data_IF_622338549006
#
_entry.id   IF_622338549006
#
_cell.length_a   1.000
_cell.length_b   1.000
_cell.length_c   1.000
_cell.angle_alpha   90.00
_cell.angle_beta   90.00
_cell.angle_gamma   90.00
#
_symmetry.space_group_name_H-M   'P 1'
#
loop_
_entity.id
_entity.type
_entity.pdbx_description
1 polymer ?
#
# COMPACT_ATOMS: atom_id res chain seq x y z
N UNK A 1 -13.91 -15.48 7.23
CA UNK A 1 -13.98 -16.99 6.54
C UNK A 1 -14.90 -17.03 5.26
N UNK A 2 -16.06 -16.10 4.63
CA UNK A 2 -16.76 -16.77 3.30
C UNK A 2 -15.76 -15.80 2.72
N UNK A 3 -15.37 -14.22 2.97
CA UNK A 3 -14.56 -14.00 1.37
C UNK A 3 -13.17 -14.70 0.84
N UNK A 4 -12.01 -15.07 1.54
CA UNK A 4 -11.15 -16.11 1.60
C UNK A 4 -11.45 -17.53 0.78
N UNK A 5 -12.85 -18.49 1.24
CA UNK A 5 -12.78 -19.19 0.57
C UNK A 5 -13.51 -18.58 -1.49
N UNK A 6 -13.82 -17.31 -1.62
CA UNK A 6 -14.09 -16.93 -2.90
C UNK A 6 -12.88 -17.18 -3.64
N UNK A 7 -11.34 -16.68 -2.91
CA UNK A 7 -10.18 -16.08 -3.55
C UNK A 7 -9.48 -17.34 -4.06
N UNK A 8 -9.95 -18.40 -2.77
CA UNK A 8 -9.03 -19.96 -3.28
C UNK A 8 -9.91 -20.56 -4.35
N UNK A 9 -10.92 -20.59 -4.38
CA UNK A 9 -11.76 -21.39 -5.63
C UNK A 9 -11.37 -20.76 -6.85
N UNK A 10 -11.27 -19.39 -6.95
CA UNK A 10 -10.36 -19.09 -8.30
C UNK A 10 -9.17 -19.08 -8.57
N UNK A 11 -8.58 -19.82 -7.92
CA UNK A 11 -7.00 -20.04 -8.25
C UNK A 11 -7.09 -21.97 -8.69
N UNK A 12 -7.97 -22.30 -7.88
CA UNK A 12 -7.86 -23.84 -8.22
C UNK A 12 -8.92 -24.45 -9.32
N UNK A 13 -9.74 -23.76 -9.82
CA UNK A 13 -10.56 -23.53 -11.41
C UNK A 13 -9.62 -22.93 -12.30
N UNK A 14 -8.39 -22.71 -12.48
CA UNK A 14 -6.87 -22.67 -13.39
C UNK A 14 -6.57 -24.07 -13.56
N UNK A 15 -5.94 -24.91 -12.92
CA UNK A 15 -5.65 -26.41 -13.68
C UNK A 15 -6.59 -27.56 -14.09
N UNK A 16 -7.42 -27.18 -14.52
CA UNK A 16 -8.43 -28.72 -15.28
C UNK A 16 -9.17 -28.47 -16.05
N UNK A 17 -9.01 -28.36 -17.27
CA UNK A 17 -9.63 -28.42 -18.75
C UNK A 17 -8.39 -28.62 -19.75
N UNK A 18 -7.80 -30.29 -20.37
CA UNK A 18 -7.43 -29.94 -22.05
C UNK A 18 -8.53 -30.53 -22.45
N UNK A 19 -9.09 -29.75 -23.31
CA UNK A 19 -10.24 -29.91 -24.46
C UNK A 19 -9.84 -28.42 -25.10
N UNK A 20 -10.34 -29.29 -27.25
CA UNK A 20 -9.98 -28.48 -27.87
C UNK A 20 -11.20 -27.19 -27.49
N UNK A 21 -10.81 -25.96 -27.50
CA UNK A 21 -11.97 -24.46 -27.18
C UNK A 21 -10.55 -23.50 -26.14
N UNK A 22 -11.05 -22.25 -26.57
CA UNK A 22 -10.89 -21.10 -25.96
C UNK A 22 -11.01 -21.18 -24.94
N UNK A 23 -10.21 -21.42 -24.01
CA UNK A 23 -9.77 -21.51 -22.29
C UNK A 23 -10.27 -20.30 -21.77
N UNK A 24 -10.17 -19.35 -22.53
CA UNK A 24 -10.06 -17.75 -21.92
C UNK A 24 -11.57 -17.40 -21.81
N UNK A 25 -12.32 -18.18 -23.16
CA UNK A 25 -13.92 -18.00 -23.08
C UNK A 25 -14.65 -17.26 -22.00
N UNK A 26 -14.57 -18.71 -21.45
CA UNK A 26 -15.45 -18.75 -20.26
C UNK A 26 -15.36 -17.76 -19.11
N UNK A 27 -14.11 -17.80 -18.11
CA UNK A 27 -13.50 -16.80 -17.73
C UNK A 27 -13.81 -15.19 -17.84
N UNK A 28 -14.13 -15.05 -19.25
CA UNK A 28 -13.96 -13.72 -20.01
C UNK A 28 -15.38 -13.10 -19.74
N UNK A 29 -16.27 -14.29 -20.17
CA UNK A 29 -18.15 -14.33 -20.03
C UNK A 29 -18.31 -14.05 -18.61
N UNK A 30 -17.38 -13.96 -17.63
CA UNK A 30 -17.86 -14.65 -16.19
C UNK A 30 -17.10 -12.68 -15.59
N UNK A 31 -15.96 -12.42 -16.14
CA UNK A 31 -15.71 -11.11 -15.80
C UNK A 31 -16.46 -10.18 -16.42
N UNK A 32 -16.83 -10.38 -17.44
CA UNK A 32 -17.80 -9.16 -18.35
C UNK A 32 -19.19 -9.24 -17.17
N UNK A 33 -19.44 -10.55 -16.70
CA UNK A 33 -20.60 -10.31 -15.87
C UNK A 33 -20.79 -9.88 -15.19
N UNK A 34 -19.53 -9.66 -14.23
CA UNK A 34 -19.02 -9.45 -12.67
C UNK A 34 -19.25 -8.27 -13.16
N UNK A 35 -18.03 -7.26 -14.18
CA UNK A 35 -18.32 -5.86 -14.86
C UNK A 35 -19.53 -5.12 -14.83
N UNK A 36 -20.88 -5.95 -15.57
CA UNK A 36 -21.69 -5.60 -15.67
C UNK A 36 -22.92 -5.06 -14.40
N UNK A 37 -22.48 -6.48 -13.35
CA UNK A 37 -23.52 -6.54 -12.42
C UNK A 37 -22.71 -5.12 -11.47
N UNK A 38 -21.59 -4.25 -11.65
CA UNK A 38 -20.99 -2.99 -10.64
C UNK A 38 -20.36 -4.05 -9.81
N UNK A 39 -20.03 -5.60 -9.64
CA UNK A 39 -18.66 -5.89 -8.89
C UNK A 39 -17.30 -5.70 -9.61
N UNK A 40 -16.53 -4.37 -9.40
CA UNK A 40 -15.97 -4.07 -10.40
C UNK A 40 -14.38 -4.53 -10.02
N UNK A 41 -14.63 -5.02 -8.60
CA UNK A 41 -13.33 -5.65 -7.88
C UNK A 41 -13.24 -6.92 -7.99
N UNK A 42 -14.14 -7.75 -8.02
CA UNK A 42 -14.22 -9.31 -8.66
C UNK A 42 -14.06 -9.21 -10.00
N UNK A 43 -14.77 -8.46 -10.81
CA UNK A 43 -14.22 -7.98 -12.12
C UNK A 43 -12.93 -8.11 -12.24
N UNK A 44 -12.23 -6.72 -11.65
CA UNK A 44 -10.51 -6.73 -11.81
C UNK A 44 -9.39 -7.72 -11.85
N UNK A 45 -10.38 -8.22 -10.78
CA UNK A 45 -9.19 -9.94 -10.49
C UNK A 45 -9.26 -10.39 -11.63
N UNK A 46 -10.38 -10.78 -12.26
CA UNK A 46 -10.63 -12.05 -13.49
C UNK A 46 -10.00 -10.87 -14.95
N UNK A 47 -10.57 -10.31 -14.71
CA UNK A 47 -9.72 -9.29 -16.28
C UNK A 47 -8.50 -9.28 -16.26
N UNK A 48 -7.49 -9.02 -14.64
CA UNK A 48 -5.96 -9.30 -15.17
C UNK A 48 -5.49 -10.41 -15.33
N UNK A 49 -6.07 -11.20 -15.44
CA UNK A 49 -5.73 -12.86 -15.10
C UNK A 49 -6.11 -13.01 -16.80
N UNK A 50 -6.79 -12.43 -17.50
CA UNK A 50 -7.20 -12.50 -19.19
C UNK A 50 -6.44 -12.00 -19.61
N UNK A 51 -5.56 -10.75 -18.57
CA UNK A 51 -4.68 -10.17 -19.93
C UNK A 51 -4.93 -9.28 -20.97
N UNK A 52 -4.38 -9.81 -22.02
CA UNK A 52 -5.10 -8.70 -23.51
C UNK A 52 -5.98 -9.83 -24.48
N UNK A 53 -6.51 -10.61 -24.00
CA UNK A 53 -7.50 -11.41 -24.06
C UNK A 53 -9.37 -10.64 -24.33
N UNK A 54 -9.39 -10.41 -25.88
CA UNK A 54 -10.41 -9.76 -25.85
C UNK A 54 -10.10 -8.11 -25.42
N UNK A 55 -11.05 -7.57 -25.09
CA UNK A 55 -10.91 -5.85 -24.37
C UNK A 55 -11.25 -6.27 -23.25
N UNK A 56 -10.69 -7.18 -22.37
CA UNK A 56 -10.48 -7.52 -20.79
C UNK A 56 -9.09 -6.21 -20.32
N UNK A 57 -8.05 -5.65 -20.88
CA UNK A 57 -7.14 -4.92 -20.51
C UNK A 57 -8.17 -3.35 -20.77
N UNK A 58 -9.11 -3.03 -21.86
CA UNK A 58 -9.88 -2.05 -21.44
C UNK A 58 -10.59 -1.55 -20.59
N UNK A 59 -11.48 -2.92 -20.57
CA UNK A 59 -12.74 -2.78 -19.22
C UNK A 59 -11.48 -2.90 -17.57
N UNK A 60 -10.41 -3.21 -17.81
CA UNK A 60 -10.03 -3.25 -16.83
C UNK A 60 -9.89 -1.51 -16.26
N UNK A 61 -8.99 -0.84 -17.57
CA UNK A 61 -8.91 0.58 -17.41
C UNK A 61 -9.62 1.55 -17.13
N UNK A 62 -10.98 1.00 -17.43
CA UNK A 62 -12.37 1.26 -17.15
C UNK A 62 -12.60 1.60 -15.49
N UNK A 63 -11.79 1.14 -14.84
CA UNK A 63 -12.34 0.32 -13.23
C UNK A 63 -11.52 1.33 -12.57
N UNK A 64 -12.18 2.57 -11.64
CA UNK A 64 -11.40 3.06 -10.17
C UNK A 64 -12.06 2.50 -9.33
N UNK A 65 -10.80 2.62 -8.98
CA UNK A 65 -10.80 2.16 -7.06
C UNK A 65 -10.11 3.32 -6.00
N UNK A 66 -11.03 3.44 -4.95
CA UNK A 66 -10.81 4.17 -4.31
C UNK A 66 -10.82 3.35 -3.04
N UNK A 67 -9.57 3.99 -2.08
CA UNK A 67 -9.02 2.78 -1.13
C UNK A 67 -10.12 3.70 -0.17
N UNK A 68 -11.54 2.61 1.05
CA UNK A 68 -12.21 3.35 1.55
C UNK A 68 -11.37 2.78 3.50
N UNK A 69 -10.70 2.09 3.03
CA UNK A 69 -9.97 1.15 4.75
C UNK A 69 -9.43 0.00 4.42
N UNK A 70 -8.46 -0.39 5.41
CA UNK A 70 -7.73 -1.38 5.36
C UNK A 70 -7.96 -1.81 6.75
N UNK A 71 -7.74 -3.62 6.96
CA UNK A 71 -7.51 -4.58 7.63
C UNK A 71 -5.99 -4.73 7.42
N UNK A 72 -5.25 -4.32 8.79
CA UNK A 72 -3.81 -4.54 9.10
C UNK A 72 -3.55 -5.44 9.81
N UNK A 73 -2.91 -6.44 9.83
CA UNK A 73 -2.76 -7.76 10.12
C UNK A 73 -0.97 -7.52 10.73
N UNK A 74 -0.58 -7.76 11.30
CA UNK A 74 0.98 -7.46 11.84
C UNK A 74 1.26 -9.26 12.84
N UNK A 75 1.78 -10.13 11.88
CA UNK A 75 2.16 -11.31 12.49
C UNK A 75 3.99 -11.30 12.51
N UNK A 76 4.14 -12.05 14.00
CA UNK A 76 5.22 -11.78 14.82
C UNK A 76 5.76 -13.40 15.42
N UNK A 77 7.05 -13.25 15.65
CA UNK A 77 6.88 -14.88 16.64
C UNK A 77 6.23 -14.54 18.25
N UNK A 78 5.80 -13.15 18.77
CA UNK A 78 5.01 -13.09 19.74
C UNK A 78 3.11 -13.45 19.37
N UNK A 79 2.67 -13.78 18.21
CA UNK A 79 1.28 -13.36 17.76
C UNK A 79 0.93 -12.54 16.61
N UNK A 80 -0.14 -12.38 16.30
CA UNK A 80 -0.88 -11.79 15.37
C UNK A 80 -1.65 -10.42 16.23
N UNK A 81 -1.34 -9.25 15.65
CA UNK A 81 -2.32 -8.04 15.94
C UNK A 81 -2.92 -7.07 14.21
N UNK A 82 -4.24 -7.17 14.64
CA UNK A 82 -5.29 -6.41 13.91
C UNK A 82 -5.35 -5.32 13.99
N UNK A 83 -5.63 -4.80 13.46
CA UNK A 83 -6.33 -3.23 13.52
C UNK A 83 -7.01 -2.81 11.89
N UNK A 84 -8.17 -2.11 11.82
CA UNK A 84 -8.80 -1.21 11.08
C UNK A 84 -8.34 0.53 10.68
N UNK A 85 -8.22 0.47 9.60
CA UNK A 85 -8.29 1.90 9.48
C UNK A 85 -9.09 2.52 8.44
N UNK A 86 -10.07 3.43 8.57
CA UNK A 86 -10.70 4.25 7.45
C UNK A 86 -9.97 5.37 7.16
N UNK A 87 -10.22 5.73 5.86
CA UNK A 87 -9.78 6.74 5.11
C UNK A 87 -10.50 7.89 4.86
N UNK A 88 -10.25 9.15 4.58
CA UNK A 88 -10.78 10.05 4.39
C UNK A 88 -10.04 11.20 3.23
N UNK A 89 -10.33 10.98 1.99
CA UNK A 89 -9.96 11.53 0.84
C UNK A 89 -10.54 12.75 0.83
N UNK A 90 -10.20 13.86 0.07
CA UNK A 90 -9.95 15.54 -0.71
C UNK A 90 -9.80 15.51 -1.53
N UNK A 91 -9.97 15.66 -3.00
CA UNK A 91 -9.65 15.83 -4.28
C UNK A 91 -8.11 15.23 -4.51
N UNK A 92 -8.51 13.47 -4.06
CA UNK A 92 -7.98 12.80 -4.74
C UNK A 92 -6.65 12.66 -3.04
N UNK A 93 -6.79 13.54 -2.38
CA UNK A 93 -5.69 13.27 -1.25
C UNK A 93 -5.94 12.76 0.17
N UNK A 94 -5.23 11.99 0.71
CA UNK A 94 -6.09 11.78 2.05
C UNK A 94 -5.93 12.69 2.68
N UNK A 95 -6.57 12.82 3.61
CA UNK A 95 -6.37 13.82 4.38
C UNK A 95 -6.55 13.19 5.68
N UNK A 96 -7.41 12.31 6.30
CA UNK A 96 -7.57 12.10 7.50
C UNK A 96 -7.62 9.79 7.78
N UNK A 97 -6.70 10.25 8.50
CA UNK A 97 -6.82 7.73 8.74
C UNK A 97 -7.82 8.20 10.62
N UNK A 98 -8.60 6.86 10.74
CA UNK A 98 -9.15 6.57 11.69
C UNK A 98 -8.95 5.37 11.66
N UNK A 99 -8.20 4.97 13.12
CA UNK A 99 -6.85 3.92 12.95
C UNK A 99 -8.04 3.15 14.39
N UNK A 100 -8.54 2.14 14.46
CA UNK A 100 -9.12 1.62 16.02
C UNK A 100 -8.19 -0.06 15.65
N UNK A 101 -7.67 0.01 17.19
CA UNK A 101 -6.70 -0.81 17.63
C UNK A 101 -7.70 -1.80 18.16
N UNK A 102 -6.87 -3.13 18.30
CA UNK A 102 -7.51 -4.10 18.78
C UNK A 102 -8.86 -4.25 20.18
N UNK A 103 -7.93 -3.39 21.03
CA UNK A 103 -8.60 -3.01 22.21
C UNK A 103 -9.96 -1.87 22.34
N UNK A 104 -10.13 -1.35 20.87
CA UNK A 104 -11.34 -0.42 20.42
C UNK A 104 -10.47 0.97 20.66
N UNK A 105 -8.78 0.99 20.85
CA UNK A 105 -8.70 2.13 21.06
C UNK A 105 -8.55 3.06 19.40
N UNK A 106 -8.69 4.54 19.42
CA UNK A 106 -9.52 5.21 17.97
C UNK A 106 -8.80 6.30 18.17
N UNK A 107 -7.10 6.11 17.20
CA UNK A 107 -6.47 6.93 17.04
C UNK A 107 -6.58 7.74 15.22
N UNK A 108 -6.31 9.22 15.50
CA UNK A 108 -6.86 9.71 13.79
C UNK A 108 -5.65 10.63 13.62
N UNK A 109 -5.27 10.22 12.02
CA UNK A 109 -3.67 10.60 11.55
C UNK A 109 -4.67 12.09 10.93
N UNK A 110 -3.41 13.22 10.75
CA UNK A 110 -3.98 14.07 9.65
C UNK A 110 -2.69 14.50 8.65
N UNK A 111 -3.11 14.68 7.30
CA UNK A 111 -2.80 15.01 6.42
C UNK A 111 -2.64 16.64 5.93
N UNK A 112 -1.92 17.25 5.80
CA UNK A 112 -1.64 18.63 5.01
C UNK A 112 -0.84 18.66 3.35
N UNK A 113 -1.80 19.17 2.50
CA UNK A 113 -1.12 19.60 1.36
C UNK A 113 -0.70 20.98 0.89
N UNK A 114 -0.28 21.32 -0.09
CA UNK A 114 0.18 22.50 -0.60
C UNK A 114 -0.97 22.19 -1.89
N UNK A 115 -0.78 23.67 -2.74
CA UNK A 115 -1.88 23.70 -4.21
C UNK A 115 -1.18 22.48 -5.06
N UNK A 116 0.00 22.45 -5.20
CA UNK A 116 0.22 21.12 -6.39
C UNK A 116 -0.14 19.82 -5.49
N UNK A 117 -0.53 19.35 -4.31
CA UNK A 117 -1.15 18.44 -3.57
C UNK A 117 0.20 17.80 -3.42
N UNK A 118 1.39 18.00 -3.23
CA UNK A 118 2.09 17.94 -2.70
C UNK A 118 2.12 17.59 -1.07
N UNK A 119 2.38 16.53 0.21
CA UNK A 119 1.98 16.62 1.56
C UNK A 119 2.99 17.50 1.80
N UNK A 120 2.81 18.36 2.75
CA UNK A 120 3.50 19.38 3.46
C UNK A 120 3.71 18.83 4.92
N UNK A 121 2.89 18.31 4.95
CA UNK A 121 2.84 17.66 6.67
C UNK A 121 1.52 16.37 7.38
N UNK A 122 2.05 15.67 7.89
CA UNK A 122 1.74 14.61 8.86
C UNK A 122 1.55 15.29 10.13
N UNK A 123 0.22 14.78 10.83
CA UNK A 123 0.43 14.16 12.07
C UNK A 123 -0.40 13.18 12.44
N UNK A 124 0.94 12.57 13.49
CA UNK A 124 0.68 11.28 14.02
C UNK A 124 0.09 11.11 15.63
N UNK A 125 -0.89 10.49 15.40
CA UNK A 125 -1.31 10.44 17.09
C UNK A 125 -0.96 9.07 17.56
N UNK A 126 -0.40 9.12 18.82
CA UNK A 126 -0.25 7.74 19.38
C UNK A 126 -1.50 7.39 20.44
N UNK A 127 -1.64 6.17 20.39
CA UNK A 127 -2.28 5.73 21.37
C UNK A 127 -2.67 6.26 22.86
N UNK A 128 -1.19 6.10 23.68
CA UNK A 128 -1.06 7.01 25.12
C UNK A 128 -0.95 8.70 24.65
N UNK A 129 -1.43 8.80 23.83
CA UNK A 129 -1.81 10.23 23.65
C UNK A 129 -0.67 11.30 23.17
N UNK A 130 0.14 10.92 22.92
CA UNK A 130 1.67 11.47 22.63
C UNK A 130 1.20 11.94 20.79
N UNK A 131 2.17 12.58 20.25
CA UNK A 131 2.16 13.36 19.04
C UNK A 131 3.49 13.60 18.00
N UNK A 132 2.91 12.71 16.85
CA UNK A 132 4.58 12.73 15.95
C UNK A 132 4.20 13.93 14.61
N UNK A 133 4.97 14.70 14.72
CA UNK A 133 4.68 15.33 13.66
C UNK A 133 5.69 15.58 12.29
N UNK A 134 5.89 15.08 11.17
CA UNK A 134 6.41 15.12 9.80
C UNK A 134 6.30 16.25 8.73
N UNK A 135 7.34 17.22 8.86
CA UNK A 135 7.04 18.08 8.04
C UNK A 135 7.62 18.16 6.49
N UNK A 136 7.00 17.72 5.61
CA UNK A 136 8.02 17.40 4.27
C UNK A 136 8.63 18.89 3.58
N UNK A 137 9.74 18.75 3.06
CA UNK A 137 9.99 19.97 2.36
C UNK A 137 11.11 19.39 0.51
N UNK A 138 10.37 20.13 -0.26
CA UNK A 138 10.26 19.97 -1.42
C UNK A 138 11.16 20.91 -2.11
N UNK A 139 12.00 20.58 -3.05
CA UNK A 139 12.71 21.79 -4.36
C UNK A 139 12.32 21.05 -5.63
N UNK A 140 12.00 22.00 -6.75
CA UNK A 140 11.20 21.84 -7.59
C UNK A 140 10.00 20.58 -7.97
N UNK A 141 9.36 20.35 -6.61
CA UNK A 141 8.62 18.93 -7.21
C UNK A 141 9.09 18.09 -5.91
N UNK A 142 10.42 18.06 -5.61
CA UNK A 142 11.08 16.65 -5.47
C UNK A 142 11.37 16.77 -4.17
N UNK A 143 10.93 15.76 -3.16
CA UNK A 143 11.09 16.02 -1.66
C UNK A 143 12.66 15.34 -1.58
N UNK A 144 13.34 16.52 -0.72
CA UNK A 144 14.47 16.31 -0.28
C UNK A 144 14.67 16.24 0.94
N UNK A 145 13.96 16.38 2.23
CA UNK A 145 14.14 16.51 3.66
C UNK A 145 12.65 16.31 4.13
N UNK A 146 12.28 15.96 4.97
CA UNK A 146 11.52 15.03 6.14
C UNK A 146 11.92 15.91 7.20
N UNK A 147 11.51 16.69 8.43
CA UNK A 147 11.71 16.68 9.68
C UNK A 147 10.76 15.83 10.73
N UNK A 148 10.82 14.97 11.39
CA UNK A 148 9.91 14.51 12.53
C UNK A 148 10.38 15.26 13.61
N UNK A 149 9.42 15.77 14.11
CA UNK A 149 9.56 16.03 15.89
C UNK A 149 8.32 14.83 16.09
N UNK A 150 9.13 14.46 17.19
CA UNK A 150 8.06 13.30 18.42
C UNK A 150 7.67 14.03 19.38
N UNK A 151 7.14 12.83 20.57
CA UNK A 151 6.28 13.30 21.58
C UNK A 151 7.08 14.30 22.37
N UNK A 152 8.20 13.78 22.79
CA UNK A 152 9.28 14.63 23.64
C UNK A 152 10.11 16.05 22.88
N UNK A 153 9.15 16.11 21.96
CA UNK A 153 10.09 17.25 21.26
C UNK A 153 11.20 16.91 20.53
N UNK A 154 11.81 15.97 20.39
CA UNK A 154 13.26 15.71 20.14
C UNK A 154 12.79 15.77 18.44
N UNK A 155 13.84 16.01 17.84
CA UNK A 155 13.71 15.98 15.51
C UNK A 155 14.51 14.98 15.38
N UNK A 156 13.91 14.21 14.53
CA UNK A 156 14.68 13.55 13.98
C UNK A 156 14.68 14.00 12.13
N UNK A 157 15.84 13.97 11.12
CA UNK A 157 15.60 14.16 9.96
C UNK A 157 15.95 13.18 8.80
N UNK A 158 15.21 13.16 7.83
CA UNK A 158 15.33 11.93 6.68
C UNK A 158 15.74 13.22 5.44
N UNK A 159 17.57 12.88 4.94
CA UNK A 159 17.92 13.81 3.96
C UNK A 159 17.16 12.76 2.80
N UNK A 160 16.73 13.08 1.58
CA UNK A 160 16.44 11.83 0.52
C UNK A 160 17.24 12.36 -0.86
N UNK A 161 17.68 11.42 -1.41
CA UNK A 161 18.57 11.16 -2.54
C UNK A 161 17.26 10.90 -3.85
N UNK A 162 17.05 11.31 -4.50
CA UNK A 162 15.95 11.05 -5.36
C UNK A 162 16.34 10.99 -7.26
N UNK A 163 16.08 10.06 -7.99
CA UNK A 163 15.86 9.96 -9.53
C UNK A 163 15.32 11.69 -9.86
N UNK A 164 15.60 12.23 -11.41
CA UNK A 164 14.74 13.06 -12.00
C UNK A 164 13.45 13.24 -11.82
N UNK A 165 12.72 11.99 -11.89
CA UNK A 165 11.14 12.11 -11.77
C UNK A 165 11.10 12.22 -10.22
N UNK A 166 11.14 12.21 -9.19
CA UNK A 166 11.17 12.47 -7.63
C UNK A 166 11.36 10.87 -7.33
N UNK A 167 11.53 10.22 -7.76
CA UNK A 167 11.29 8.15 -7.10
C UNK A 167 12.35 8.72 -5.93
N UNK A 168 12.60 8.11 -4.44
CA UNK A 168 13.66 8.60 -3.71
C UNK A 168 14.66 6.93 -3.93
N UNK A 169 15.60 7.12 -3.95
CA UNK A 169 16.83 6.41 -4.30
C UNK A 169 17.62 5.93 -3.09
N UNK A 170 17.37 6.89 -2.05
CA UNK A 170 18.25 6.69 -0.68
C UNK A 170 17.71 7.72 -0.07
N UNK A 171 17.81 7.69 1.32
CA UNK A 171 17.91 8.45 2.84
C UNK A 171 18.52 8.22 3.79
N UNK A 172 19.42 9.48 3.85
CA UNK A 172 20.03 9.17 5.38
C UNK A 172 19.12 10.25 6.49
N UNK A 173 18.69 9.00 7.70
CA UNK A 173 18.33 9.45 8.87
C UNK A 173 19.10 9.49 10.05
N UNK A 174 18.98 11.19 10.10
CA UNK A 174 19.95 11.81 11.65
C UNK A 174 18.98 11.69 12.50
N UNK A 175 18.98 10.78 13.68
CA UNK A 175 18.29 10.71 15.13
C UNK A 175 18.68 12.16 16.01
N UNK A 176 17.89 12.27 16.80
CA UNK A 176 17.86 13.45 18.07
C UNK A 176 19.54 13.45 18.49
N UNK A 177 20.38 12.56 18.56
CA UNK A 177 21.21 12.17 19.26
C UNK A 177 22.53 12.34 18.00
N UNK A 178 21.87 12.74 17.23
CA UNK A 178 23.24 12.89 15.68
C UNK A 178 23.39 11.37 15.22
N UNK A 179 22.63 10.22 15.66
CA UNK A 179 22.97 8.58 15.08
C UNK A 179 22.67 9.00 13.87
N UNK A 180 23.62 8.36 13.02
CA UNK A 180 22.93 8.42 11.27
C UNK A 180 22.63 6.54 11.09
N UNK A 181 21.86 6.79 9.69
CA UNK A 181 21.39 5.30 9.32
C UNK A 181 20.78 5.66 8.33
N UNK A 182 21.38 4.86 6.81
CA UNK A 182 21.11 5.00 5.62
C UNK A 182 20.48 3.86 5.25
N UNK A 183 19.23 4.23 4.53
CA UNK A 183 18.60 3.18 4.00
C UNK A 183 18.47 3.35 2.04
N UNK A 184 18.74 2.74 1.63
CA UNK A 184 18.68 1.98 0.20
C UNK A 184 17.11 1.47 -0.34
N UNK A 185 16.53 2.09 -1.55
CA UNK A 185 15.38 2.00 -2.02
C UNK A 185 15.24 1.02 -3.37
N UNK A 186 15.05 -0.05 -3.66
CA UNK A 186 14.96 -0.87 -4.61
C UNK A 186 13.58 -0.87 -5.52
N UNK A 187 13.55 -0.88 -6.92
CA UNK A 187 11.88 -0.93 -7.38
C UNK A 187 12.19 -2.35 -8.40
N UNK A 188 10.90 -2.21 -8.37
CA UNK A 188 10.49 -3.73 -10.08
C UNK A 188 10.87 -3.39 -11.14
N UNK A 189 11.61 -3.87 -12.04
CA UNK A 189 12.01 -3.27 -12.96
C UNK A 189 10.50 -3.44 -14.02
N UNK A 190 10.00 -4.18 -13.75
CA UNK A 190 8.40 -4.77 -14.20
C UNK A 190 6.96 -3.66 -14.63
N UNK A 191 7.45 -3.59 -12.85
CA UNK A 191 5.88 -2.52 -12.55
C UNK A 191 6.53 -1.19 -11.92
N UNK A 192 7.88 -0.96 -12.16
CA UNK A 192 8.21 0.16 -11.10
C UNK A 192 8.05 0.95 -9.75
N UNK A 193 7.09 -0.16 -9.06
CA UNK A 193 6.93 0.07 -7.57
C UNK A 193 7.96 -0.75 -6.59
N UNK A 194 8.45 0.14 -5.73
CA UNK A 194 8.94 -0.32 -4.55
C UNK A 194 8.89 -2.01 -3.91
N UNK A 195 9.93 -2.22 -4.39
CA UNK A 195 10.42 -3.61 -3.92
C UNK A 195 10.85 -4.20 -2.89
N UNK A 196 12.10 -3.21 -2.41
CA UNK A 196 12.14 -3.32 -0.99
C UNK A 196 13.29 -2.12 -0.32
N UNK A 197 13.20 -1.57 0.77
CA UNK A 197 14.09 -0.81 1.59
C UNK A 197 15.27 -1.80 2.51
N UNK A 198 16.30 -1.14 2.42
CA UNK A 198 17.59 -1.91 3.19
C UNK A 198 18.15 -0.97 4.03
N UNK A 199 18.42 -1.53 4.66
CA UNK A 199 19.33 -0.39 5.93
C UNK A 199 20.45 -1.21 6.38
N UNK A 200 21.48 -0.69 7.16
CA UNK A 200 22.56 -2.09 7.37
C UNK A 200 22.12 -3.00 8.36
N UNK A 201 21.13 -3.30 8.71
CA UNK A 201 20.67 -4.99 9.07
C UNK A 201 19.09 -5.26 9.26
N UNK A 202 18.38 -4.38 8.30
CA UNK A 202 16.90 -4.46 7.81
C UNK A 202 16.64 -4.28 6.27
N UNK A 203 15.90 -5.53 6.05
CA UNK A 203 15.61 -5.26 4.77
C UNK A 203 13.86 -5.39 5.27
N UNK A 204 13.47 -4.84 4.11
CA UNK A 204 11.95 -4.70 4.38
C UNK A 204 11.56 -4.89 2.86
N UNK A 205 10.71 -5.73 2.34
CA UNK A 205 10.53 -6.34 1.07
C UNK A 205 8.81 -5.80 1.44
N UNK A 206 8.01 -5.56 -0.23
CA UNK A 206 6.95 -5.26 -0.46
C UNK A 206 5.96 -6.02 -1.42
N UNK A 207 4.96 -6.64 -1.26
CA UNK A 207 3.91 -7.19 -1.74
C UNK A 207 3.08 -6.62 -2.64
N UNK A 208 2.25 -6.41 -3.86
CA UNK A 208 1.30 -6.04 -3.94
C UNK A 208 0.05 -6.36 -4.38
N UNK A 209 -0.79 -6.05 -4.23
CA UNK A 209 -2.25 -6.13 -5.28
C UNK A 209 -2.78 -6.10 -6.47
N UNK A 210 -4.04 -6.33 -7.07
CA UNK A 210 -4.16 -5.77 -8.56
C UNK A 210 -4.61 -4.20 -8.63
N UNK A 211 -4.74 -3.41 -7.24
CA UNK A 211 -4.58 -1.71 -7.94
C UNK A 211 -3.28 -1.29 -7.16
N UNK A 212 -2.16 -2.12 -6.99
CA UNK A 212 -1.02 -1.42 -6.94
C UNK A 212 -0.73 -1.06 -5.60
N UNK A 213 -1.92 -1.39 -4.57
CA UNK A 213 -1.55 -1.13 -2.85
C UNK A 213 -0.77 -2.10 -2.42
N UNK A 214 -0.07 -1.67 -1.57
CA UNK A 214 1.14 -2.92 -0.67
C UNK A 214 -0.38 -4.09 0.25
N UNK A 215 0.01 -5.14 -0.43
CA UNK A 215 -0.62 -6.16 0.12
C UNK A 215 -0.06 -6.62 1.14
N UNK A 216 1.25 -7.23 1.44
CA UNK A 216 2.34 -7.54 2.10
C UNK A 216 3.16 -6.77 2.49
N UNK A 217 3.91 -6.88 3.25
CA UNK A 217 4.97 -6.29 4.18
C UNK A 217 5.98 -7.67 4.90
N UNK A 218 7.14 -8.01 4.23
CA UNK A 218 7.87 -8.79 5.38
C UNK A 218 9.46 -7.90 5.82
N UNK A 219 9.55 -7.78 6.87
CA UNK A 219 10.65 -7.20 7.70
C UNK A 219 11.83 -8.53 8.01
N UNK A 220 13.08 -8.40 7.49
CA UNK A 220 13.90 -9.01 8.08
C UNK A 220 14.97 -8.78 8.60
N UNK A 221 15.60 -8.79 9.90
CA UNK A 221 16.67 -7.79 10.60
C UNK A 221 18.24 -9.58 10.66
N UNK A 222 19.16 -9.07 10.19
CA UNK A 222 20.20 -9.15 9.89
C UNK A 222 19.91 -11.28 9.69
N UNK A 223 19.37 -10.44 8.68
CA UNK A 223 18.53 -12.22 7.38
C UNK A 223 18.22 -12.75 8.29
N UNK A 224 16.90 -12.66 9.28
CA UNK A 224 16.33 -13.35 10.18
C UNK A 224 14.84 -12.29 10.06
N UNK A 225 14.06 -13.31 9.36
CA UNK A 225 12.46 -12.74 9.32
C UNK A 225 11.82 -12.10 10.80
N UNK A 226 11.58 -11.09 10.95
CA UNK A 226 11.13 -11.33 12.02
C UNK A 226 9.46 -10.60 12.06
N UNK A 227 8.79 -10.08 10.91
CA UNK A 227 7.47 -10.01 11.10
C UNK A 227 6.95 -9.76 9.41
N UNK A 228 5.59 -10.22 9.55
CA UNK A 228 5.13 -10.23 7.94
C UNK A 228 3.73 -9.00 8.36
N UNK A 229 3.38 -8.36 7.74
CA UNK A 229 2.26 -7.83 7.84
C UNK A 229 1.37 -7.79 6.66
N UNK A 230 0.14 -8.00 6.75
CA UNK A 230 -0.75 -8.66 5.62
C UNK A 230 -1.93 -6.91 5.50
N UNK A 231 -2.13 -6.69 4.48
CA UNK A 231 -3.05 -5.59 4.61
C UNK A 231 -4.32 -6.00 3.57
N UNK A 232 -5.63 -5.98 3.96
CA UNK A 232 -6.93 -6.27 3.41
C UNK A 232 -7.18 -5.22 3.49
N UNK A 233 -7.45 -4.63 1.98
CA UNK A 233 -8.37 -3.34 1.51
C UNK A 233 -9.77 -3.58 1.55
N UNK A 234 -10.55 -2.56 1.82
CA UNK A 234 -11.83 -2.30 0.76
C UNK A 234 -11.62 -1.25 0.36
N UNK A 235 -12.45 -1.54 -0.97
CA UNK A 235 -12.27 -0.83 -2.22
C UNK A 235 -13.78 -0.32 -2.35
N UNK A 236 -13.93 1.31 -2.94
CA UNK A 236 -15.16 1.64 -3.40
C UNK A 236 -14.55 1.94 -5.26
N UNK A 237 -15.35 1.06 -5.87
CA UNK A 237 -14.94 0.86 -7.08
C UNK A 237 -16.08 1.40 -8.00
N UNK A 238 -15.63 2.36 -8.85
CA UNK A 238 -16.68 2.74 -10.04
C UNK A 238 -15.97 2.91 -11.65
N UNK A 239 -16.85 3.26 -12.42
CA UNK A 239 -16.58 2.88 -13.59
C UNK A 239 -15.85 4.61 -13.98
N UNK A 240 -15.02 5.02 -14.40
CA UNK A 240 -14.39 6.22 -14.96
C UNK A 240 -14.63 6.44 -16.06
#
# INVERSE_FOLDING_TARGET
MKKLICLLLVLVMVMAMTACGDENKKPYEEAVAAYNAGNYEEASVMLIALGDYKDAASLLASIKAEKAGVTTTVSTADGEVTTTTEYVFKNGNLIKETITLADGTVIKNYYKYDDNGLCTSETLNQADGGKVVINHLYEDGIKIRSIRTNADKSKDTYDYTCDANGKVLSHVLTLADGTTEEATYTYSDVTGLLASIETANTLTAFGYNQFNDVSVEHVAVDGVDVSSTSYDYDYICTIG
#
